data_IF_096364142405
#
_entry.id   IF_096364142405
#
_cell.length_a   1.000
_cell.length_b   1.000
_cell.length_c   1.000
_cell.angle_alpha   90.00
_cell.angle_beta   90.00
_cell.angle_gamma   90.00
#
_symmetry.space_group_name_H-M   'P 1'
#
loop_
_entity.id
_entity.type
_entity.pdbx_description
1 polymer ?
#
# COMPACT_ATOMS: atom_id res chain seq x y z
N UNK A 1 32.00 17.74 -46.98
CA UNK A 1 32.36 16.95 -45.92
C UNK A 1 31.61 17.92 -44.90
N UNK A 2 30.64 16.86 -44.11
CA UNK A 2 29.24 17.16 -43.52
C UNK A 2 29.80 17.84 -41.97
N UNK A 3 28.72 18.80 -41.48
CA UNK A 3 29.18 19.34 -40.17
C UNK A 3 28.51 18.18 -39.16
N UNK A 4 28.70 17.83 -38.25
CA UNK A 4 28.84 17.13 -36.95
C UNK A 4 29.53 17.51 -35.92
N UNK A 5 27.89 18.28 -35.39
CA UNK A 5 28.31 19.18 -34.14
C UNK A 5 27.27 19.39 -33.68
N UNK A 6 25.57 18.88 -33.50
CA UNK A 6 24.55 19.27 -33.08
C UNK A 6 24.62 18.68 -31.34
N UNK A 7 25.32 19.56 -30.51
CA UNK A 7 25.22 20.03 -29.53
C UNK A 7 23.51 20.13 -29.40
N UNK A 8 22.95 19.93 -29.57
CA UNK A 8 21.13 20.37 -29.20
C UNK A 8 20.98 20.49 -27.83
N UNK A 9 20.58 21.71 -26.82
CA UNK A 9 20.20 21.81 -26.00
C UNK A 9 18.62 21.18 -26.24
N UNK A 10 18.18 20.46 -25.02
CA UNK A 10 16.67 20.22 -25.93
C UNK A 10 15.72 20.99 -25.52
N UNK A 11 14.82 20.78 -26.08
CA UNK A 11 13.62 21.64 -26.98
C UNK A 11 13.35 22.06 -25.17
N UNK A 12 12.39 22.82 -25.31
CA UNK A 12 11.37 23.16 -24.15
C UNK A 12 10.04 21.92 -23.69
N UNK A 13 9.76 21.74 -25.36
CA UNK A 13 8.60 20.73 -25.57
C UNK A 13 9.55 19.22 -24.71
N UNK A 14 10.69 18.47 -25.28
CA UNK A 14 11.22 17.27 -24.70
C UNK A 14 11.45 17.32 -22.87
N UNK A 15 11.84 18.39 -22.48
CA UNK A 15 11.81 18.71 -21.22
C UNK A 15 10.67 18.86 -20.54
N UNK A 16 9.45 19.09 -20.84
CA UNK A 16 8.31 19.35 -20.23
C UNK A 16 7.85 17.21 -20.24
N UNK A 17 7.99 16.99 -22.00
CA UNK A 17 7.54 15.71 -22.12
C UNK A 17 8.28 14.87 -20.95
N UNK A 18 10.04 14.62 -20.94
CA UNK A 18 10.52 13.99 -19.60
C UNK A 18 10.16 13.82 -18.39
N UNK A 19 10.07 15.77 -17.86
CA UNK A 19 9.51 15.88 -16.70
C UNK A 19 7.94 15.23 -16.34
N UNK A 20 6.91 15.26 -17.28
CA UNK A 20 5.83 14.72 -17.19
C UNK A 20 5.62 13.61 -17.13
N UNK A 21 6.41 12.31 -17.89
CA UNK A 21 6.68 10.99 -17.64
C UNK A 21 7.32 10.98 -16.12
N UNK A 22 8.31 11.44 -15.57
CA UNK A 22 9.55 11.22 -14.32
C UNK A 22 7.79 11.35 -13.14
N UNK A 23 7.13 12.21 -13.33
CA UNK A 23 6.12 12.30 -12.53
C UNK A 23 4.60 11.55 -12.44
N UNK A 24 4.16 11.23 -13.63
CA UNK A 24 3.73 9.75 -14.08
C UNK A 24 3.90 9.13 -13.38
N UNK A 25 5.56 8.23 -13.34
CA UNK A 25 5.83 7.48 -12.81
C UNK A 25 5.78 7.44 -11.15
N UNK A 26 6.42 8.29 -10.52
CA UNK A 26 6.10 8.54 -9.55
C UNK A 26 4.75 8.50 -8.73
N UNK A 27 4.14 9.00 -9.77
CA UNK A 27 2.49 8.46 -8.84
C UNK A 27 1.82 7.43 -9.19
N UNK A 28 2.56 6.46 -10.37
CA UNK A 28 2.69 4.97 -10.34
C UNK A 28 2.89 4.09 -9.05
N UNK A 29 3.94 4.33 -8.93
CA UNK A 29 5.33 3.85 -7.68
C UNK A 29 4.39 3.89 -6.39
N UNK A 30 3.94 5.15 -6.39
CA UNK A 30 3.06 5.42 -5.32
C UNK A 30 1.86 5.57 -4.64
N UNK A 31 0.99 4.82 -5.84
CA UNK A 31 -0.22 4.35 -5.99
C UNK A 31 0.30 2.69 -5.78
N UNK A 32 1.07 2.24 -6.17
CA UNK A 32 1.72 0.88 -5.94
C UNK A 32 2.01 0.36 -4.28
N UNK A 33 2.74 1.41 -3.92
CA UNK A 33 3.08 1.46 -2.52
C UNK A 33 1.94 1.66 -0.75
N UNK A 34 0.70 2.15 -1.54
CA UNK A 34 -0.24 2.49 -0.65
C UNK A 34 -1.20 1.14 -0.71
N UNK A 35 -1.35 0.64 -1.59
CA UNK A 35 -2.32 -0.48 -1.08
C UNK A 35 -1.53 -1.88 -1.22
N UNK A 36 -0.07 -2.00 -1.58
CA UNK A 36 0.62 -3.57 -1.57
C UNK A 36 0.80 -3.74 0.20
N UNK A 37 0.75 -3.05 1.58
CA UNK A 37 0.46 -3.17 2.49
C UNK A 37 -1.06 -3.81 2.72
N UNK A 38 -1.82 -3.09 2.48
CA UNK A 38 -2.91 -4.33 2.75
C UNK A 38 -3.27 -5.12 2.21
N UNK A 39 -3.16 -5.23 0.82
CA UNK A 39 -3.08 -6.20 0.06
C UNK A 39 -2.16 -7.66 0.26
N UNK A 40 -1.12 -7.27 0.92
CA UNK A 40 -0.45 -8.74 1.26
C UNK A 40 -0.98 -9.23 2.41
N UNK A 41 -1.44 -8.45 3.17
CA UNK A 41 -2.53 -8.72 4.97
C UNK A 41 -3.74 -9.64 3.89
N UNK A 42 -4.32 -9.49 3.52
CA UNK A 42 -5.36 -9.75 2.47
C UNK A 42 -4.83 -11.61 2.06
N UNK A 43 -3.88 -11.47 1.86
CA UNK A 43 -3.57 -12.19 1.11
C UNK A 43 -2.92 -13.22 1.73
N UNK A 44 -2.97 -13.47 2.58
CA UNK A 44 -2.10 -14.32 3.93
C UNK A 44 -3.48 -14.58 4.68
N UNK A 45 -4.40 -14.18 4.21
CA UNK A 45 -5.84 -14.85 5.37
C UNK A 45 -5.67 -16.07 5.59
N UNK A 46 -5.11 -16.88 4.95
CA UNK A 46 -5.30 -18.28 5.06
C UNK A 46 -4.62 -18.76 5.92
N UNK A 47 -3.35 -18.02 6.22
CA UNK A 47 -2.24 -18.30 7.10
C UNK A 47 -3.39 -17.94 8.41
N UNK A 48 -3.84 -17.05 8.95
CA UNK A 48 -4.75 -16.18 9.54
C UNK A 48 -5.97 -17.31 9.96
N UNK A 49 -6.56 -18.14 9.32
CA UNK A 49 -7.68 -18.71 9.66
C UNK A 49 -6.69 -20.39 10.10
N UNK A 50 -5.70 -20.23 9.96
CA UNK A 50 -5.14 -21.27 10.64
C UNK A 50 -4.50 -21.58 12.00
N UNK A 51 -4.03 -20.23 12.31
CA UNK A 51 -3.78 -19.78 13.16
C UNK A 51 -4.63 -19.35 14.25
N UNK A 52 -6.06 -18.53 13.57
CA UNK A 52 -6.98 -18.33 14.81
C UNK A 52 -8.78 -19.12 14.57
N UNK A 53 -8.48 -20.42 14.09
CA UNK A 53 -9.44 -21.26 14.01
C UNK A 53 -10.73 -20.51 14.84
N UNK A 54 -10.81 -19.95 16.05
CA UNK A 54 -11.97 -19.71 16.62
C UNK A 54 -12.54 -18.21 16.08
N UNK A 55 -11.99 -17.46 15.22
CA UNK A 55 -12.30 -16.23 14.74
C UNK A 55 -12.16 -16.39 13.34
N UNK A 56 -13.01 -15.38 12.97
CA UNK A 56 -13.08 -14.79 11.31
C UNK A 56 -12.44 -13.77 11.04
N UNK A 57 -11.10 -13.89 10.71
CA UNK A 57 -9.76 -12.74 10.09
C UNK A 57 -10.57 -12.15 9.27
N UNK A 58 -11.02 -12.61 7.81
CA UNK A 58 -11.18 -12.01 7.06
C UNK A 58 -12.29 -10.84 6.85
N UNK A 59 -13.56 -11.21 7.83
CA UNK A 59 -14.45 -10.38 8.09
C UNK A 59 -13.99 -9.09 8.88
N UNK A 60 -13.48 -9.25 10.17
CA UNK A 60 -13.01 -8.22 11.18
C UNK A 60 -11.52 -7.38 11.00
N UNK A 61 -10.94 -8.18 10.16
CA UNK A 61 -10.17 -7.18 9.37
C UNK A 61 -10.43 -5.98 8.57
N UNK A 62 -11.38 -6.79 7.66
CA UNK A 62 -12.14 -5.85 6.83
C UNK A 62 -12.85 -4.55 7.67
N UNK A 63 -14.07 -5.08 8.98
CA UNK A 63 -14.58 -4.22 9.62
C UNK A 63 -14.14 -3.38 10.37
N UNK A 64 -12.57 -3.25 10.68
CA UNK A 64 -11.92 -2.55 11.55
C UNK A 64 -10.96 -1.41 9.72
N UNK A 65 -10.60 -1.83 8.83
CA UNK A 65 -9.89 -1.17 7.80
C UNK A 65 -10.79 -0.14 7.40
N UNK A 66 -12.13 -0.84 6.91
CA UNK A 66 -13.25 0.47 5.74
C UNK A 66 -13.55 1.09 6.83
N UNK A 67 -13.97 1.54 8.38
CA UNK A 67 -14.54 2.25 8.84
C UNK A 67 -13.32 3.60 9.46
N UNK A 68 -12.15 3.08 10.28
CA UNK A 68 -11.11 3.77 10.19
C UNK A 68 -11.03 4.48 8.63
N UNK A 69 -10.97 4.05 7.56
CA UNK A 69 -10.18 4.90 6.31
C UNK A 69 -11.21 5.93 6.13
N UNK A 70 -12.45 5.10 6.32
CA UNK A 70 -14.27 6.63 5.91
C UNK A 70 -13.82 7.38 7.02
N UNK A 71 -13.68 7.01 8.36
CA UNK A 71 -14.04 8.02 9.19
C UNK A 71 -12.55 8.98 9.57
N UNK A 72 -11.59 8.17 9.16
CA UNK A 72 -9.96 9.49 8.95
C UNK A 72 -10.28 9.99 7.61
N UNK A 73 -10.51 9.53 6.50
CA UNK A 73 -11.10 10.74 5.43
C UNK A 73 -12.25 11.59 5.66
N UNK A 74 -13.21 11.28 6.18
CA UNK A 74 -14.30 12.17 6.68
C UNK A 74 -13.68 13.66 7.88
N UNK A 75 -12.79 13.43 8.28
CA UNK A 75 -12.40 14.00 9.36
C UNK A 75 -11.11 15.07 8.78
N UNK A 76 -10.77 14.66 7.71
CA UNK A 76 -9.39 15.05 7.21
C UNK A 76 -10.26 16.45 5.87
N UNK A 77 -11.46 15.68 5.28
CA UNK A 77 -12.39 16.50 4.37
C UNK A 77 -12.85 18.04 5.03
N UNK A 78 -13.55 17.38 6.83
CA UNK A 78 -13.98 18.66 6.95
C UNK A 78 -12.52 19.54 7.72
N UNK A 79 -11.54 19.08 8.04
CA UNK A 79 -9.88 20.03 8.70
C UNK A 79 -9.26 20.39 7.56
N UNK A 80 -9.51 20.13 6.16
CA UNK A 80 -8.76 19.99 5.00
C UNK A 80 -7.85 21.36 4.82
N UNK A 81 -8.73 22.35 5.25
CA UNK A 81 -7.85 24.31 4.88
C UNK A 81 -6.91 24.22 6.10
N UNK A 82 -6.72 23.00 7.24
CA UNK A 82 -5.58 23.28 8.42
C UNK A 82 -4.21 22.04 7.91
N UNK A 83 -4.62 21.49 7.53
CA UNK A 83 -3.38 20.30 7.17
C UNK A 83 -2.52 20.35 5.76
N UNK A 84 -1.03 20.61 6.25
CA UNK A 84 -0.73 19.98 4.90
C UNK A 84 -0.90 18.57 4.29
N UNK A 85 -1.13 18.96 2.85
CA UNK A 85 -1.33 17.57 2.10
C UNK A 85 0.49 16.64 2.21
N UNK A 86 1.49 17.40 2.10
CA UNK A 86 2.81 16.41 1.96
C UNK A 86 3.19 15.79 3.34
N UNK A 87 2.53 16.78 4.32
CA UNK A 87 3.10 15.92 5.06
C UNK A 87 2.45 14.46 5.81
N UNK A 88 1.04 15.06 5.39
CA UNK A 88 0.03 13.78 5.88
C UNK A 88 0.15 12.98 4.91
N UNK A 89 0.62 13.22 3.78
CA UNK A 89 0.72 11.94 3.13
C UNK A 89 2.07 10.67 3.08
N UNK A 90 3.51 11.81 3.35
CA UNK A 90 4.26 11.40 4.27
C UNK A 90 4.08 10.47 5.21
N UNK A 91 3.55 10.89 5.94
CA UNK A 91 2.82 10.39 7.07
C UNK A 91 2.47 8.78 7.00
N UNK A 92 1.50 8.99 6.49
CA UNK A 92 0.95 7.69 5.81
C UNK A 92 1.94 6.58 5.46
N UNK A 93 2.69 6.81 4.36
CA UNK A 93 3.87 6.17 4.16
C UNK A 93 4.85 5.13 5.27
N UNK A 94 5.06 6.81 6.22
CA UNK A 94 5.97 6.15 7.22
C UNK A 94 4.95 4.96 7.81
N UNK A 95 3.48 5.73 8.43
CA UNK A 95 2.72 4.63 8.97
C UNK A 95 2.62 3.07 8.41
N UNK A 96 2.57 3.21 7.35
CA UNK A 96 2.58 1.81 6.05
C UNK A 96 3.93 0.47 6.22
N UNK A 97 4.82 1.78 6.61
CA UNK A 97 6.80 1.21 6.16
C UNK A 97 6.51 0.21 7.47
N UNK A 98 6.00 1.37 8.59
CA UNK A 98 6.02 0.79 10.31
C UNK A 98 5.26 -0.42 10.75
N UNK A 99 4.41 0.20 10.10
CA UNK A 99 3.12 -1.19 10.00
C UNK A 99 3.13 -2.67 9.68
N UNK A 100 3.82 -2.42 8.76
CA UNK A 100 4.38 -3.63 7.71
C UNK A 100 5.46 -4.54 8.43
N UNK A 101 6.58 -3.51 8.75
CA UNK A 101 7.80 -3.70 9.64
C UNK A 101 7.33 -4.66 11.25
N UNK A 102 6.19 -4.02 12.10
CA UNK A 102 5.46 -4.32 13.25
C UNK A 102 4.44 -5.96 12.78
N UNK A 103 4.14 -5.92 11.89
CA UNK A 103 3.72 -7.14 11.61
C UNK A 103 4.57 -8.49 11.33
N UNK A 104 5.80 -8.00 10.86
CA UNK A 104 6.54 -9.24 10.54
C UNK A 104 7.33 -9.48 11.78
N UNK A 105 7.27 -8.40 12.93
CA UNK A 105 8.19 -8.25 13.98
C UNK A 105 7.21 -9.36 15.33
N UNK A 106 5.53 -8.50 15.14
CA UNK A 106 4.67 -9.75 16.16
C UNK A 106 4.84 -11.28 15.41
N UNK A 107 4.72 -11.62 14.09
CA UNK A 107 4.61 -12.85 13.93
C UNK A 107 5.97 -13.17 14.15
N UNK A 108 7.20 -12.79 14.32
CA UNK A 108 7.98 -13.35 14.83
C UNK A 108 8.57 -13.74 16.24
N UNK A 109 8.18 -12.86 17.00
CA UNK A 109 7.97 -12.24 18.50
C UNK A 109 6.89 -13.45 19.13
N UNK A 110 5.88 -13.80 18.46
CA UNK A 110 5.12 -14.56 19.07
C UNK A 110 5.00 -16.04 18.26
N UNK A 111 6.15 -16.50 17.54
CA UNK A 111 6.76 -17.83 16.89
C UNK A 111 5.74 -18.35 16.12
N UNK A 112 4.79 -17.23 15.69
CA UNK A 112 3.64 -18.26 14.49
C UNK A 112 2.60 -18.70 15.46
N UNK A 113 3.00 -18.45 16.93
CA UNK A 113 1.50 -18.84 17.95
C UNK A 113 0.70 -18.12 17.56
N UNK A 114 -0.62 -18.66 17.73
CA UNK A 114 -1.28 -18.24 17.76
C UNK A 114 -2.13 -17.91 19.23
N UNK A 115 -3.21 -16.81 19.53
CA UNK A 115 -3.50 -16.37 20.80
C UNK A 115 -4.28 -14.68 20.17
N UNK A 116 -5.28 -14.75 21.90
CA UNK A 116 -5.93 -13.78 22.02
C UNK A 116 -4.75 -12.24 21.62
N UNK A 117 -4.10 -12.30 22.00
CA UNK A 117 -2.62 -11.07 22.26
C UNK A 117 -2.43 -11.05 20.39
N UNK A 118 -1.69 -11.63 20.02
CA UNK A 118 -1.08 -11.46 18.86
C UNK A 118 -2.70 -11.39 18.01
N UNK A 119 -3.75 -11.40 17.68
CA UNK A 119 -5.00 -11.60 17.31
C UNK A 119 -5.24 -9.91 17.41
N UNK A 120 -5.26 -9.53 18.70
CA UNK A 120 -5.50 -8.12 18.99
C UNK A 120 -4.38 -7.15 18.35
N UNK A 121 -2.78 -7.67 18.23
CA UNK A 121 -1.59 -6.51 17.52
C UNK A 121 -2.31 -6.67 15.93
N UNK A 122 -2.51 -7.82 15.78
CA UNK A 122 -2.75 -7.67 13.76
C UNK A 122 -4.25 -6.83 13.95
N UNK A 123 -4.88 -6.84 14.67
CA UNK A 123 -6.34 -5.33 14.28
C UNK A 123 -5.59 -4.31 14.66
N UNK A 124 -4.80 -4.03 15.50
CA UNK A 124 -4.71 -3.15 15.75
C UNK A 124 -3.52 -2.35 14.75
N UNK A 125 -2.99 -3.05 14.41
CA UNK A 125 -2.26 -2.46 12.83
C UNK A 125 -3.01 -2.33 11.43
N UNK A 126 -4.09 -3.12 11.34
CA UNK A 126 -4.98 -3.22 10.24
C UNK A 126 -6.04 -1.94 10.71
N UNK A 127 -6.44 -1.70 11.95
CA UNK A 127 -6.61 0.12 12.03
C UNK A 127 -5.66 0.72 11.74
N UNK A 128 -4.46 0.82 11.99
CA UNK A 128 -3.05 1.78 11.60
C UNK A 128 -3.52 1.65 10.30
N UNK A 129 -3.35 1.03 9.46
CA UNK A 129 -3.37 0.74 7.80
C UNK A 129 -4.53 1.73 7.67
N UNK A 130 -5.39 1.40 7.83
CA UNK A 130 -7.16 2.31 7.30
C UNK A 130 -6.73 3.79 7.68
N UNK A 131 -5.78 3.90 8.83
CA UNK A 131 -5.40 5.40 9.23
C UNK A 131 -4.30 5.91 7.77
N UNK A 132 -3.73 4.89 7.52
CA UNK A 132 -2.10 5.34 6.55
C UNK A 132 -2.90 5.47 5.12
N UNK A 133 -3.63 4.42 4.82
CA UNK A 133 -4.26 4.60 3.44
C UNK A 133 -5.24 5.90 3.42
N UNK A 134 -5.92 6.08 4.53
CA UNK A 134 -6.88 7.85 4.43
C UNK A 134 -5.92 8.71 4.09
N UNK A 135 -5.00 9.17 4.90
CA UNK A 135 -3.52 10.00 4.49
C UNK A 135 -3.87 10.06 3.50
N UNK A 136 -2.96 8.87 2.59
CA UNK A 136 -2.27 8.97 1.54
C UNK A 136 -3.14 8.78 0.43
N UNK A 137 -4.85 8.21 0.59
CA UNK A 137 -4.95 8.26 -0.76
C UNK A 137 -6.24 8.70 -0.75
N UNK A 138 -6.41 10.11 1.06
CA UNK A 138 -7.07 11.43 0.38
C UNK A 138 -6.01 12.18 0.09
N UNK A 139 -5.31 12.15 0.25
CA UNK A 139 -4.09 13.53 0.11
C UNK A 139 -3.61 13.50 -1.51
N UNK A 140 -3.30 12.16 -1.90
CA UNK A 140 -3.31 11.81 -3.53
C UNK A 140 -3.63 12.54 -4.69
N UNK A 141 -5.25 11.65 -4.17
CA UNK A 141 -6.49 12.14 -4.95
C UNK A 141 -6.79 13.84 -4.90
N UNK A 142 -6.88 14.21 -3.56
CA UNK A 142 -7.21 15.15 -3.20
C UNK A 142 -5.94 16.44 -4.30
N UNK A 143 -4.84 16.18 -4.28
CA UNK A 143 -3.63 16.71 -4.92
C UNK A 143 -3.36 16.71 -6.59
N UNK A 144 -3.82 15.15 -6.95
CA UNK A 144 -3.86 15.05 -8.35
C UNK A 144 -4.83 15.64 -8.86
N UNK A 145 -6.25 15.97 -8.63
CA UNK A 145 -6.74 16.55 -8.83
C UNK A 145 -7.22 17.97 -9.65
N UNK A 146 -6.57 18.76 -8.90
CA UNK A 146 -5.75 19.80 -9.23
C UNK A 146 -4.84 19.82 -11.14
N UNK A 147 -4.40 18.60 -10.82
CA UNK A 147 -3.05 18.05 -12.08
C UNK A 147 -3.84 17.48 -13.19
N UNK A 148 -3.06 17.54 -14.35
CA UNK A 148 -3.24 16.76 -15.22
C UNK A 148 -3.99 15.24 -14.93
N UNK A 149 -4.83 14.82 -15.65
CA UNK A 149 -5.49 13.37 -15.34
C UNK A 149 -4.98 12.25 -15.36
N UNK A 150 -3.87 12.41 -16.20
CA UNK A 150 -2.45 11.15 -16.60
C UNK A 150 -2.13 10.69 -15.15
N UNK A 151 -2.08 11.69 -14.37
CA UNK A 151 -1.32 11.33 -13.19
C UNK A 151 -1.79 10.70 -11.71
N UNK A 152 -3.85 11.17 -11.98
CA UNK A 152 -4.26 10.70 -11.32
C UNK A 152 -4.63 9.00 -11.94
N UNK A 153 -4.88 8.93 -13.50
CA UNK A 153 -5.27 7.40 -14.12
C UNK A 153 -4.10 6.84 -13.63
N UNK A 154 -2.64 7.26 -13.67
CA UNK A 154 -1.48 6.95 -13.28
C UNK A 154 -1.16 6.12 -12.15
N UNK A 155 -1.38 7.38 -10.58
CA UNK A 155 -1.96 6.52 -9.10
C UNK A 155 -2.85 5.46 -8.89
N UNK A 156 -3.83 5.55 -9.90
CA UNK A 156 -4.91 4.04 -9.74
C UNK A 156 -4.86 3.33 -10.56
N UNK A 157 -3.96 3.01 -11.72
CA UNK A 157 -3.02 2.07 -12.24
C UNK A 157 -2.29 1.00 -11.50
N UNK A 158 -1.25 1.70 -10.64
CA UNK A 158 -0.59 1.31 -9.33
C UNK A 158 -1.29 0.98 -8.40
N UNK A 159 -2.53 1.64 -8.21
CA UNK A 159 -3.04 0.90 -7.04
C UNK A 159 -3.19 -0.47 -7.66
N UNK A 160 -4.24 -0.29 -8.88
CA UNK A 160 -4.48 -1.45 -9.06
C UNK A 160 -3.72 -2.52 -9.47
N UNK A 161 -2.21 -2.10 -10.16
CA UNK A 161 -1.29 -3.20 -9.89
C UNK A 161 -0.90 -4.16 -8.74
N UNK A 162 -0.91 -3.33 -7.74
CA UNK A 162 -0.38 -3.40 -6.26
C UNK A 162 -1.38 -4.91 -6.21
N UNK A 163 -2.85 -5.12 -6.23
CA UNK A 163 -3.80 -6.51 -6.31
C UNK A 163 -3.19 -7.31 -7.59
N UNK A 164 -2.81 -7.30 -8.48
CA UNK A 164 -2.21 -7.87 -9.58
C UNK A 164 -0.99 -8.45 -9.00
N UNK A 165 -0.17 -7.92 -8.39
CA UNK A 165 1.04 -8.05 -7.63
C UNK A 165 1.14 -9.18 -6.67
N UNK A 166 0.55 -9.03 -5.97
CA UNK A 166 -0.24 -9.49 -4.61
C UNK A 166 -0.68 -10.69 -5.00
N UNK A 167 -1.44 -11.11 -6.06
CA UNK A 167 -2.26 -12.26 -6.09
C UNK A 167 -1.36 -12.96 -7.03
N UNK A 168 -0.36 -12.37 -7.68
CA UNK A 168 0.44 -13.32 -7.67
C UNK A 168 1.62 -13.85 -7.02
N UNK A 169 1.98 -13.19 -6.33
CA UNK A 169 2.78 -13.22 -5.23
C UNK A 169 2.47 -14.59 -4.09
N UNK A 170 0.73 -14.58 -3.85
CA UNK A 170 0.13 -15.58 -3.55
C UNK A 170 -0.04 -16.76 -4.09
N UNK A 171 -0.01 -17.00 -5.16
CA UNK A 171 -0.27 -17.76 -6.02
C UNK A 171 1.30 -18.74 -6.48
N UNK A 172 2.72 -18.06 -6.23
CA UNK A 172 3.83 -18.53 -6.55
C UNK A 172 3.98 -18.89 -4.78
N UNK A 173 3.46 -18.64 -3.66
CA UNK A 173 4.14 -19.08 -2.67
C UNK A 173 3.03 -20.21 -1.95
N UNK A 174 1.90 -20.65 -3.12
CA UNK A 174 0.76 -21.34 -2.80
C UNK A 174 1.67 -22.68 -3.15
N UNK A 175 2.16 -22.48 -4.17
CA UNK A 175 2.59 -23.58 -5.59
C UNK A 175 4.08 -24.29 -4.94
N UNK A 176 4.94 -23.09 -4.64
CA UNK A 176 6.05 -23.25 -4.05
C UNK A 176 6.50 -23.50 -2.64
N UNK A 177 5.00 -23.88 -1.69
CA UNK A 177 5.53 -23.68 -0.56
C UNK A 177 4.27 -25.06 -0.21
N UNK A 178 3.32 -25.57 -1.25
CA UNK A 178 1.85 -26.53 -0.88
C UNK A 178 2.59 -28.18 -0.33
N UNK A 179 3.76 -28.27 -0.16
CA UNK A 179 4.48 -29.48 0.55
C UNK A 179 5.42 -29.37 0.99
N UNK A 180 5.66 -28.12 1.89
CA UNK A 180 6.40 -27.72 2.82
C UNK A 180 5.75 -27.68 4.22
N UNK A 181 6.27 -28.77 5.18
CA UNK A 181 6.22 -28.16 7.04
C UNK A 181 6.13 -27.05 7.52
N UNK A 182 4.61 -26.15 7.35
CA UNK A 182 4.68 -24.99 7.96
C UNK A 182 4.60 -24.27 6.23
N UNK A 183 4.38 -24.46 5.14
CA UNK A 183 4.47 -23.95 4.01
C UNK A 183 3.63 -22.50 4.30
N UNK A 184 2.29 -22.53 5.21
CA UNK A 184 1.44 -20.95 4.64
C UNK A 184 2.50 -19.97 5.59
N UNK A 185 3.32 -20.23 6.48
CA UNK A 185 4.06 -18.80 7.40
C UNK A 185 5.10 -18.78 6.76
N UNK A 186 6.00 -19.62 5.69
CA UNK A 186 6.93 -19.49 5.14
C UNK A 186 6.39 -18.71 3.71
N UNK A 187 4.88 -18.99 3.27
CA UNK A 187 4.84 -18.22 2.44
C UNK A 187 4.24 -16.89 2.69
N UNK A 188 3.93 -16.47 4.14
CA UNK A 188 3.39 -15.11 4.50
C UNK A 188 4.58 -14.18 5.07
N UNK A 189 5.43 -15.01 5.37
CA UNK A 189 7.12 -13.90 5.49
C UNK A 189 7.89 -13.74 4.14
#
# INVERSE_FOLDING_TARGET
>A
MGYDGGGGHPTRFELLGQGKFKATMVCWIQGLGSLVAWNSVVSIEDYYYDLFPKYHPSRVLTLLYQPFVVGTVAILAYNEAKVDTRKRNLAGFILFCLGTFFLIVLDLATSGKGGIGPYIGICALVASFGVADALVLGGMVGDLSFMFPEFMQSFFVGLAASGTVTSGLRLIAKAAFENASGGLRKGAM
#
